data_IF_475177407991
#
_entry.id   IF_475177407991
#
_cell.length_a   1.000
_cell.length_b   1.000
_cell.length_c   1.000
_cell.angle_alpha   90.00
_cell.angle_beta   90.00
_cell.angle_gamma   90.00
#
_symmetry.space_group_name_H-M   'P 1'
#
loop_
_entity.id
_entity.type
_entity.pdbx_description
1 polymer ?
#
# COMPACT_ATOMS: atom_id res chain seq x y z
N UNK A 1 4.16 10.29 7.14
CA UNK A 1 5.35 10.35 6.94
C UNK A 1 6.34 9.56 7.33
N UNK A 2 7.10 8.90 6.80
CA UNK A 2 8.00 7.72 7.05
C UNK A 2 9.48 7.55 7.10
N UNK A 3 10.00 7.03 8.25
CA UNK A 3 11.30 7.63 8.45
C UNK A 3 12.16 6.46 8.95
N UNK A 4 12.86 6.26 8.82
CA UNK A 4 14.15 5.13 8.53
C UNK A 4 15.20 5.50 9.20
N UNK A 5 15.36 5.19 10.26
CA UNK A 5 17.11 5.35 11.25
C UNK A 5 18.21 4.52 10.50
N UNK A 6 19.13 4.42 10.20
CA UNK A 6 19.94 3.95 9.35
C UNK A 6 21.30 3.94 10.70
N UNK A 7 21.49 2.84 11.17
CA UNK A 7 22.75 2.16 12.29
C UNK A 7 23.82 2.54 11.67
N UNK A 8 24.59 2.74 12.31
CA UNK A 8 26.25 2.53 12.22
C UNK A 8 26.84 1.22 12.31
N UNK A 9 27.02 1.22 10.53
CA UNK A 9 27.93 0.15 10.15
C UNK A 9 26.41 -1.19 9.06
N UNK A 10 25.17 0.06 8.99
CA UNK A 10 24.84 -0.26 7.87
C UNK A 10 24.86 -0.13 6.62
N UNK A 11 25.19 -1.15 5.55
CA UNK A 11 25.23 -0.47 4.15
C UNK A 11 23.61 0.40 3.48
N UNK A 12 23.75 1.55 2.56
CA UNK A 12 22.98 2.49 2.34
C UNK A 12 21.95 1.61 1.60
N UNK A 13 22.38 0.47 0.97
CA UNK A 13 21.46 -0.47 -0.04
C UNK A 13 20.08 -1.09 1.10
N UNK A 14 21.02 -1.45 1.96
CA UNK A 14 19.95 -1.86 2.89
C UNK A 14 19.14 -0.74 4.18
N UNK A 15 19.45 0.07 4.04
CA UNK A 15 18.21 1.11 4.90
C UNK A 15 17.63 1.14 3.73
N UNK A 16 17.57 1.56 2.11
CA UNK A 16 16.95 1.55 1.34
C UNK A 16 15.56 0.91 0.78
N UNK A 17 16.43 -0.62 0.91
CA UNK A 17 15.51 -2.20 0.92
C UNK A 17 14.19 -1.82 1.97
N UNK A 18 15.07 -1.24 3.26
CA UNK A 18 13.87 -1.44 4.40
C UNK A 18 12.91 0.18 4.08
N UNK A 19 13.32 1.30 3.90
CA UNK A 19 12.14 2.03 3.26
C UNK A 19 11.45 1.73 2.72
N UNK A 20 12.14 1.16 0.93
CA UNK A 20 10.95 0.74 0.18
C UNK A 20 9.98 -0.26 1.13
N UNK A 21 10.48 -1.82 1.31
CA UNK A 21 9.19 -2.24 2.17
C UNK A 21 8.55 -1.28 3.27
N UNK A 22 8.96 -0.26 4.03
CA UNK A 22 7.94 0.51 4.96
C UNK A 22 6.74 1.62 3.72
N UNK A 23 6.97 2.00 3.06
CA UNK A 23 6.55 2.70 2.11
C UNK A 23 5.35 1.63 1.23
N UNK A 24 5.54 0.25 0.95
CA UNK A 24 4.71 -0.53 0.34
C UNK A 24 3.57 -1.04 1.28
N UNK A 25 4.09 -1.11 2.77
CA UNK A 25 3.21 -1.38 3.69
C UNK A 25 2.13 -0.49 4.46
N UNK A 26 3.02 0.56 4.47
CA UNK A 26 1.94 1.85 4.22
C UNK A 26 1.40 2.51 3.66
N UNK A 27 1.34 1.60 2.13
CA UNK A 27 0.22 2.06 1.30
C UNK A 27 0.20 3.42 0.32
N UNK A 28 1.34 4.28 0.61
CA UNK A 28 1.54 5.32 0.29
C UNK A 28 1.15 5.55 -1.27
N UNK A 29 1.31 4.73 -2.18
CA UNK A 29 1.64 4.78 -3.44
C UNK A 29 0.02 4.67 -3.83
N UNK A 30 -0.66 3.37 -3.09
CA UNK A 30 -2.22 3.42 -3.06
C UNK A 30 -2.89 4.49 -3.00
N UNK A 31 -2.32 5.13 -1.88
CA UNK A 31 -3.37 6.44 -1.31
C UNK A 31 -3.04 7.35 -1.99
N UNK A 32 -2.22 7.53 -2.42
CA UNK A 32 -1.62 8.75 -3.26
C UNK A 32 -2.77 8.18 -5.06
N UNK A 33 -2.19 7.21 -6.29
CA UNK A 33 -3.06 6.55 -6.60
C UNK A 33 -4.60 6.73 -6.49
N UNK A 34 -5.14 6.21 -5.59
CA UNK A 34 -6.65 6.93 -4.94
C UNK A 34 -7.15 7.85 -4.76
N UNK A 35 -6.59 8.99 -4.01
CA UNK A 35 -6.59 10.27 -4.06
C UNK A 35 -6.63 11.62 -5.42
N UNK A 36 -5.54 10.95 -6.24
CA UNK A 36 -5.03 12.08 -7.12
C UNK A 36 -5.85 12.53 -7.89
N UNK A 37 -7.45 11.51 -8.02
CA UNK A 37 -8.95 11.88 -8.91
C UNK A 37 -9.86 11.52 -7.99
N UNK A 38 -10.62 13.20 -8.23
CA UNK A 38 -12.18 12.68 -7.39
C UNK A 38 -13.03 11.55 -8.08
N UNK A 39 -13.74 10.88 -7.20
CA UNK A 39 -14.45 9.43 -7.19
C UNK A 39 -15.59 9.80 -7.09
N UNK A 40 -16.95 9.96 -7.94
CA UNK A 40 -18.20 9.85 -6.74
C UNK A 40 -18.15 9.37 -5.82
N UNK A 41 -18.77 9.00 -4.72
CA UNK A 41 -19.23 8.10 -3.60
C UNK A 41 -19.68 6.71 -3.84
N UNK A 42 -20.21 6.41 -4.55
CA UNK A 42 -21.43 5.93 -5.55
C UNK A 42 -19.99 4.06 -6.06
N UNK A 43 -19.06 5.24 -6.67
CA UNK A 43 -18.16 4.91 -7.54
C UNK A 43 -17.23 4.25 -6.54
N UNK A 44 -16.98 4.65 -5.59
CA UNK A 44 -15.38 4.24 -4.30
C UNK A 44 -16.77 3.15 -3.40
N UNK A 45 -17.92 2.85 -3.43
CA UNK A 45 -18.72 1.93 -3.25
C UNK A 45 -18.69 0.49 -3.90
N UNK A 46 -18.96 1.15 -4.98
CA UNK A 46 -18.44 0.00 -5.73
C UNK A 46 -16.94 -0.82 -6.29
N UNK A 47 -16.27 -0.39 -6.29
CA UNK A 47 -14.80 -0.50 -6.23
C UNK A 47 -14.43 -1.07 -5.12
N UNK A 48 -15.08 -0.74 -3.87
CA UNK A 48 -14.62 -1.54 -2.64
C UNK A 48 -15.05 -2.44 -2.23
N UNK A 49 -16.40 -2.56 -2.63
CA UNK A 49 -17.32 -3.92 -3.06
C UNK A 49 -17.06 -5.46 -3.70
N UNK A 50 -16.35 -4.80 -4.98
CA UNK A 50 -15.59 -5.45 -6.06
C UNK A 50 -13.84 -6.09 -5.33
N UNK A 51 -13.22 -5.25 -5.08
CA UNK A 51 -12.45 -5.48 -4.11
C UNK A 51 -12.38 -6.60 -2.89
N UNK A 52 -13.32 -6.56 -1.71
CA UNK A 52 -13.76 -7.17 -1.60
C UNK A 52 -14.37 -8.97 -1.35
N UNK A 53 -15.18 -8.83 -2.79
CA UNK A 53 -15.86 -10.06 -3.66
C UNK A 53 -14.14 -10.65 -3.75
N UNK A 54 -13.26 -9.95 -4.59
CA UNK A 54 -11.97 -10.60 -5.21
C UNK A 54 -10.45 -11.15 -3.91
N UNK A 55 -10.88 -10.53 -2.75
CA UNK A 55 -10.18 -10.70 -1.68
C UNK A 55 -10.80 -12.42 -0.95
N UNK A 56 -11.85 -12.53 -1.14
CA UNK A 56 -12.80 -13.51 -0.78
C UNK A 56 -12.72 -14.56 -1.42
N UNK A 57 -12.55 -14.36 -2.71
CA UNK A 57 -12.25 -15.80 -3.82
C UNK A 57 -11.23 -16.21 -3.78
N UNK A 58 -10.11 -15.79 -3.52
CA UNK A 58 -8.34 -15.61 -3.13
C UNK A 58 -8.27 -16.62 -1.69
N UNK A 59 -9.58 -16.26 -0.52
CA UNK A 59 -9.04 -16.88 0.72
C UNK A 59 -9.71 -18.55 0.58
N UNK A 60 -11.29 -18.40 -0.40
CA UNK A 60 -11.77 -19.70 -0.33
C UNK A 60 -11.58 -20.72 -1.29
N UNK A 61 -10.66 -20.73 -1.94
CA UNK A 61 -9.61 -21.39 -2.81
C UNK A 61 -8.40 -21.83 -2.38
N UNK A 62 -8.08 -22.38 -0.89
CA UNK A 62 -6.91 -22.65 -0.32
C UNK A 62 -7.73 -23.41 0.49
#
# INVERSE_FOLDING_TARGET
MIVVNVKKGESIDRALKRFKQQCQRAGVLKDFKKSNFYLKPSEKKKIAKNLAKRRMRRTSSG
#
